data_IF_626439729862
#
_entry.id   IF_626439729862
#
_cell.length_a   1.000
_cell.length_b   1.000
_cell.length_c   1.000
_cell.angle_alpha   90.00
_cell.angle_beta   90.00
_cell.angle_gamma   90.00
#
_symmetry.space_group_name_H-M   'P 1'
#
loop_
_entity.id
_entity.type
_entity.pdbx_description
1 polymer ?
#
# COMPACT_ATOMS: atom_id res chain seq x y z
N UNK A 1 -18.85 3.56 -5.81
CA UNK A 1 -19.61 3.72 -6.22
C UNK A 1 -21.13 3.48 -6.02
N UNK A 2 -21.32 3.50 -4.58
CA UNK A 2 -23.13 3.84 -4.11
C UNK A 2 -23.40 5.05 -4.35
N UNK A 3 -22.56 6.28 -4.84
CA UNK A 3 -22.58 7.80 -5.42
C UNK A 3 -23.16 8.04 -6.19
N UNK A 4 -22.15 7.04 -7.50
CA UNK A 4 -23.11 7.74 -8.86
C UNK A 4 -24.22 7.43 -9.10
N UNK A 5 -24.81 6.00 -8.58
CA UNK A 5 -26.31 6.03 -9.22
C UNK A 5 -27.40 6.49 -8.34
N UNK A 6 -27.13 7.45 -7.27
CA UNK A 6 -28.14 8.02 -7.31
C UNK A 6 -29.17 7.57 -6.11
N UNK A 7 -28.79 6.13 -5.26
CA UNK A 7 -29.82 5.27 -5.14
C UNK A 7 -30.14 5.50 -3.05
N UNK A 8 -30.74 5.22 -2.82
CA UNK A 8 -31.44 5.72 -1.71
C UNK A 8 -31.80 4.31 -0.86
N UNK A 9 -30.82 4.18 0.51
CA UNK A 9 -30.89 3.62 1.82
C UNK A 9 -29.98 3.49 2.63
N UNK A 10 -29.74 2.53 3.25
CA UNK A 10 -28.94 2.17 4.62
C UNK A 10 -27.59 1.48 4.32
N UNK A 11 -26.12 2.43 4.52
CA UNK A 11 -25.15 1.46 4.67
C UNK A 11 -24.95 1.12 6.08
N UNK A 12 -24.79 -0.34 6.02
CA UNK A 12 -24.30 -1.05 7.59
C UNK A 12 -22.90 -1.26 7.48
N UNK A 13 -22.06 -0.52 8.40
CA UNK A 13 -20.47 -0.59 8.44
C UNK A 13 -20.48 -1.21 9.81
N UNK A 14 -19.36 -2.77 9.94
CA UNK A 14 -19.87 -3.08 10.91
C UNK A 14 -17.93 -3.56 11.07
N UNK A 15 -17.76 -3.80 12.45
CA UNK A 15 -16.19 -3.73 13.08
C UNK A 15 -16.16 -4.54 13.95
N UNK A 16 -15.16 -6.14 13.68
CA UNK A 16 -14.86 -6.62 14.88
C UNK A 16 -14.81 -6.06 16.40
N UNK A 17 -14.29 -4.57 16.00
CA UNK A 17 -13.78 -4.05 17.02
C UNK A 17 -15.09 -2.65 17.87
N UNK A 18 -15.85 -2.93 17.16
CA UNK A 18 -17.63 -2.25 17.67
C UNK A 18 -18.31 -2.82 18.19
N UNK A 19 -19.35 -3.15 19.34
CA UNK A 19 -20.10 -3.58 19.59
C UNK A 19 -21.18 -3.32 19.17
N UNK A 20 -21.82 -2.05 18.05
CA UNK A 20 -22.51 -1.59 17.47
C UNK A 20 -22.37 -1.48 15.85
N UNK A 21 -23.25 -1.91 15.38
CA UNK A 21 -22.60 -1.10 13.64
C UNK A 21 -22.87 0.30 13.70
N UNK A 22 -21.97 0.63 12.71
CA UNK A 22 -22.55 2.24 12.02
C UNK A 22 -23.20 1.81 10.61
N UNK A 23 -24.37 2.84 11.07
CA UNK A 23 -25.32 3.09 9.83
C UNK A 23 -24.93 4.56 9.68
N UNK A 24 -25.11 4.45 8.23
CA UNK A 24 -25.61 5.90 7.27
C UNK A 24 -26.09 5.74 5.95
N UNK A 25 -26.96 6.77 6.78
CA UNK A 25 -28.75 7.29 5.88
C UNK A 25 -28.57 7.77 4.53
N UNK A 26 -28.77 7.25 3.28
CA UNK A 26 -28.48 7.79 2.30
C UNK A 26 -29.34 8.17 1.36
N UNK A 27 -29.81 9.17 1.03
CA UNK A 27 -31.19 10.26 -0.19
C UNK A 27 -30.32 10.19 -1.20
N UNK A 28 -30.48 9.60 -2.46
CA UNK A 28 -30.07 10.03 -3.82
C UNK A 28 -28.70 9.95 -4.22
N UNK A 29 -27.90 9.19 -2.92
CA UNK A 29 -26.72 8.72 -3.12
C UNK A 29 -25.79 9.81 -1.78
N UNK A 30 -26.39 11.10 -1.29
CA UNK A 30 -26.07 11.71 -0.58
C UNK A 30 -26.50 11.25 1.20
N UNK A 31 -25.29 11.74 2.18
CA UNK A 31 -25.67 11.32 3.71
C UNK A 31 -26.74 12.47 4.03
N UNK A 32 -27.93 11.76 4.36
CA UNK A 32 -28.75 12.76 5.22
C UNK A 32 -28.30 12.37 6.76
N UNK A 33 -27.99 11.20 7.36
CA UNK A 33 -28.09 11.14 8.63
C UNK A 33 -26.88 9.87 8.59
N UNK A 34 -26.62 10.06 10.24
CA UNK A 34 -25.83 8.72 10.68
C UNK A 34 -25.91 8.50 12.05
N UNK A 35 -26.10 6.93 12.52
CA UNK A 35 -25.75 6.69 13.88
C UNK A 35 -24.34 5.67 13.67
N UNK A 36 -23.59 6.00 15.07
CA UNK A 36 -22.44 4.89 15.82
C UNK A 36 -22.74 5.16 17.43
N UNK A 37 -23.34 4.25 17.65
CA UNK A 37 -22.97 3.80 19.11
C UNK A 37 -24.27 5.18 19.78
N UNK A 38 -23.78 6.27 20.64
CA UNK A 38 -24.04 7.12 20.87
C UNK A 38 -24.33 8.29 19.95
N UNK A 39 -23.18 8.67 19.08
CA UNK A 39 -22.83 9.73 17.99
C UNK A 39 -24.35 9.46 16.87
N UNK A 40 -24.92 10.60 16.53
CA UNK A 40 -25.32 10.88 15.34
C UNK A 40 -25.49 11.73 14.94
N UNK A 41 -25.75 11.91 13.18
CA UNK A 41 -25.47 13.01 12.45
C UNK A 41 -23.79 12.59 11.86
N UNK A 42 -23.16 14.15 11.78
CA UNK A 42 -21.65 14.31 11.20
C UNK A 42 -20.88 13.97 12.44
N UNK A 43 -21.28 13.57 13.97
CA UNK A 43 -20.28 13.34 14.42
C UNK A 43 -20.18 11.41 14.64
N UNK A 44 -21.27 10.84 14.42
CA UNK A 44 -20.88 9.63 13.83
C UNK A 44 -20.37 9.24 12.42
N UNK A 45 -20.73 9.96 11.50
CA UNK A 45 -19.98 10.03 10.08
C UNK A 45 -18.41 10.03 10.31
N UNK A 46 -17.66 11.30 10.79
CA UNK A 46 -16.50 11.53 11.17
C UNK A 46 -16.16 9.54 12.15
N UNK A 47 -16.76 9.87 13.18
CA UNK A 47 -15.77 8.43 13.93
C UNK A 47 -16.22 7.00 12.83
N UNK A 48 -16.90 7.07 12.27
CA UNK A 48 -16.87 6.20 11.75
C UNK A 48 -15.01 6.24 10.23
N UNK A 49 -14.71 7.13 10.05
CA UNK A 49 -13.19 7.35 9.37
C UNK A 49 -12.68 6.65 10.42
N UNK A 50 -12.52 6.68 11.61
CA UNK A 50 -11.29 5.84 12.58
C UNK A 50 -11.28 4.46 12.35
N UNK A 51 -12.49 3.79 11.47
CA UNK A 51 -12.84 2.22 11.47
C UNK A 51 -11.39 2.22 10.43
N UNK A 52 -10.79 1.02 10.78
CA UNK A 52 -9.84 0.36 10.01
C UNK A 52 -9.93 -1.41 9.44
N UNK A 53 -10.48 -1.39 10.15
CA UNK A 53 -11.34 -3.16 9.64
C UNK A 53 -12.82 -2.88 10.14
N UNK A 54 -13.16 -4.04 8.70
CA UNK A 54 -14.45 -4.22 8.48
C UNK A 54 -15.12 -4.78 8.13
N UNK A 55 -16.09 -4.80 7.20
CA UNK A 55 -17.41 -4.96 6.26
C UNK A 55 -18.42 -3.93 5.89
N UNK A 56 -18.61 -3.85 4.64
CA UNK A 56 -20.59 -3.05 4.46
C UNK A 56 -20.83 -3.55 4.02
N UNK A 57 -22.17 -3.40 4.35
CA UNK A 57 -23.62 -4.02 3.64
C UNK A 57 -24.08 -2.69 3.07
N UNK A 58 -24.95 -2.92 1.39
CA UNK A 58 -25.90 -1.63 1.54
C UNK A 58 -26.95 -2.21 1.51
N UNK A 59 -28.33 -1.89 2.29
CA UNK A 59 -29.56 -1.79 2.04
C UNK A 59 -30.14 -1.23 0.94
N UNK A 60 -31.10 -1.32 -0.04
CA UNK A 60 -31.23 -0.07 -0.31
C UNK A 60 -33.02 -0.05 -0.18
N UNK A 61 -33.61 0.71 0.71
CA UNK A 61 -34.90 0.91 0.56
C UNK A 61 -34.94 2.65 0.88
N UNK A 62 -36.32 2.77 1.28
CA UNK A 62 -37.04 4.18 1.60
C UNK A 62 -36.51 4.76 2.92
N UNK A 63 -35.79 5.52 2.52
CA UNK A 63 -34.77 6.07 3.75
C UNK A 63 -36.22 7.77 4.57
N UNK A 64 -36.75 7.25 5.61
CA UNK A 64 -37.62 8.01 6.43
C UNK A 64 -37.12 9.08 7.88
N UNK A 65 -36.03 9.38 7.57
CA UNK A 65 -35.20 10.03 8.73
C UNK A 65 -34.74 11.60 8.68
N UNK A 66 -34.81 12.30 9.61
CA UNK A 66 -34.82 13.72 9.68
C UNK A 66 -33.31 13.39 9.21
N UNK A 67 -33.39 14.75 8.49
CA UNK A 67 -32.21 15.18 7.73
C UNK A 67 -31.28 16.09 8.62
N UNK A 68 -30.04 15.25 9.28
CA UNK A 68 -29.15 15.96 10.16
C UNK A 68 -27.74 16.36 9.29
N UNK A 69 -27.88 15.93 8.33
CA UNK A 69 -26.46 16.26 7.45
C UNK A 69 -26.50 17.21 6.24
N UNK A 70 -25.94 18.61 6.15
CA UNK A 70 -26.27 19.37 5.15
C UNK A 70 -25.31 19.54 3.95
N UNK A 71 -24.16 18.91 4.76
CA UNK A 71 -22.48 18.97 4.47
C UNK A 71 -22.84 17.58 2.85
N UNK A 72 -22.25 18.52 1.73
CA UNK A 72 -21.80 17.31 0.59
C UNK A 72 -20.95 16.35 0.99
N UNK A 73 -21.32 15.27 0.06
CA UNK A 73 -20.42 14.45 0.16
C UNK A 73 -18.64 14.40 -0.03
N UNK A 74 -18.72 15.40 -0.23
CA UNK A 74 -17.23 15.76 -0.69
C UNK A 74 -16.56 16.43 0.40
N UNK A 75 -16.97 17.27 1.01
CA UNK A 75 -16.77 18.30 2.03
C UNK A 75 -16.77 17.03 3.23
N UNK A 76 -17.73 16.30 3.11
CA UNK A 76 -17.88 15.44 4.23
C UNK A 76 -15.97 14.68 4.70
N UNK A 77 -15.98 14.00 3.10
CA UNK A 77 -14.50 12.80 2.80
C UNK A 77 -13.26 13.61 3.47
N UNK A 78 -13.43 15.76 3.18
CA UNK A 78 -12.45 16.06 2.91
C UNK A 78 -11.97 16.30 4.61
N UNK A 79 -13.47 17.01 5.60
CA UNK A 79 -13.42 16.68 6.86
C UNK A 79 -12.87 15.56 7.80
N UNK A 80 -13.51 14.56 7.00
CA UNK A 80 -13.28 13.42 7.69
C UNK A 80 -11.53 13.30 7.81
N UNK A 81 -10.85 13.16 6.28
CA UNK A 81 -9.61 12.91 6.46
C UNK A 81 -8.47 14.00 7.22
N UNK A 82 -8.95 15.20 7.01
CA UNK A 82 -8.72 16.42 7.62
C UNK A 82 -8.61 16.08 9.33
N UNK A 83 -9.34 15.14 10.18
CA UNK A 83 -9.86 15.53 11.14
C UNK A 83 -9.14 13.95 12.03
N UNK A 84 -8.35 12.52 11.08
CA UNK A 84 -8.27 11.60 11.17
C UNK A 84 -6.65 11.98 11.12
N UNK A 85 -6.33 12.64 10.21
CA UNK A 85 -5.05 13.10 10.37
C UNK A 85 -4.28 14.29 11.32
N UNK A 86 -5.16 15.04 11.61
CA UNK A 86 -5.13 15.93 12.94
C UNK A 86 -5.31 14.73 14.44
N UNK A 87 -5.36 13.43 14.28
CA UNK A 87 -5.64 12.88 15.45
C UNK A 87 -6.65 12.97 16.26
N UNK A 88 -8.38 13.71 15.82
CA UNK A 88 -9.25 14.19 16.38
C UNK A 88 -10.33 12.92 16.30
N UNK A 89 -10.11 12.59 15.78
CA UNK A 89 -10.84 10.56 15.35
C UNK A 89 -9.97 9.71 15.80
N UNK A 90 -10.76 9.16 16.75
CA UNK A 90 -10.46 7.88 17.90
C UNK A 90 -10.13 6.55 16.26
N UNK A 91 -9.01 5.97 16.71
CA UNK A 91 -8.91 5.36 15.46
C UNK A 91 -9.79 3.74 16.21
N UNK A 92 -10.48 3.05 15.42
CA UNK A 92 -10.81 1.48 16.21
C UNK A 92 -10.53 0.46 14.74
N UNK A 93 -9.78 -0.32 15.58
CA UNK A 93 -8.92 -1.75 14.73
C UNK A 93 -8.33 -2.12 15.45
N UNK A 94 -7.25 -3.06 14.74
CA UNK A 94 -6.62 -3.96 15.28
C UNK A 94 -5.50 -2.68 15.58
N UNK A 95 -4.81 -2.79 16.94
CA UNK A 95 -3.47 -2.20 17.45
C UNK A 95 -2.45 -1.98 16.61
N UNK A 96 -2.93 -1.43 14.93
CA UNK A 96 -1.73 -0.95 14.48
C UNK A 96 -0.99 -0.23 14.97
N UNK A 97 0.18 -0.37 16.04
CA UNK A 97 1.40 0.78 16.26
C UNK A 97 0.92 1.93 15.53
N UNK A 98 1.05 3.05 15.81
CA UNK A 98 0.46 4.22 15.67
C UNK A 98 1.56 4.57 14.13
N UNK A 99 1.09 4.60 13.45
CA UNK A 99 1.70 5.28 11.55
C UNK A 99 2.32 6.17 12.41
N UNK A 100 3.12 6.89 13.49
CA UNK A 100 4.36 8.02 12.96
C UNK A 100 4.70 7.86 11.57
N UNK A 101 5.28 9.22 11.03
CA UNK A 101 5.42 9.29 9.86
C UNK A 101 7.06 8.52 9.86
N UNK A 102 7.48 7.99 8.66
CA UNK A 102 8.66 7.15 8.08
C UNK A 102 9.65 7.61 9.61
N UNK A 103 9.43 6.62 10.63
CA UNK A 103 10.20 6.84 11.59
C UNK A 103 11.44 6.07 11.16
N UNK A 104 12.67 6.79 10.31
CA UNK A 104 14.09 6.17 10.28
C UNK A 104 14.23 5.41 11.67
N UNK A 105 13.94 4.12 11.82
CA UNK A 105 14.47 3.47 12.77
C UNK A 105 15.69 3.25 12.43
N UNK A 106 16.62 3.74 13.34
CA UNK A 106 18.07 3.85 13.33
C UNK A 106 18.05 2.89 14.15
N UNK A 107 17.77 1.59 14.37
CA UNK A 107 18.13 0.51 15.57
C UNK A 107 18.61 -1.00 14.94
N UNK A 108 19.43 -0.51 15.08
CA UNK A 108 20.70 -2.02 15.60
C UNK A 108 20.67 -3.08 14.34
N UNK A 109 21.29 -2.33 13.27
CA UNK A 109 21.97 -3.40 12.50
C UNK A 109 20.94 -3.98 11.11
N UNK A 110 19.19 -3.89 11.98
CA UNK A 110 18.23 -4.53 10.40
C UNK A 110 18.17 -3.21 9.37
N UNK A 111 18.10 -3.70 8.56
CA UNK A 111 17.33 -2.58 7.22
C UNK A 111 16.01 -2.31 7.66
N UNK A 112 15.81 -1.20 7.61
CA UNK A 112 14.39 -0.61 7.38
C UNK A 112 13.15 -1.52 6.38
N UNK A 113 12.10 -1.75 7.12
CA UNK A 113 11.01 -2.29 6.15
C UNK A 113 10.05 -1.09 5.22
N UNK A 114 10.16 -0.88 4.18
CA UNK A 114 9.03 -0.14 3.42
C UNK A 114 7.61 -0.85 3.34
N UNK A 115 6.80 -0.30 3.19
CA UNK A 115 5.58 -0.43 3.32
C UNK A 115 5.00 0.60 2.40
N UNK A 116 4.13 -0.11 1.20
CA UNK A 116 3.45 0.63 0.09
C UNK A 116 2.48 0.97 0.53
N UNK A 117 1.70 1.76 -0.29
CA UNK A 117 -0.06 2.17 -0.30
C UNK A 117 -0.35 1.09 -0.81
N UNK A 118 -2.00 0.94 -0.05
CA UNK A 118 -2.94 -0.19 -0.48
C UNK A 118 -3.33 -0.39 -1.58
N UNK A 119 -2.95 -1.29 -2.21
CA UNK A 119 -3.43 -1.54 -4.09
C UNK A 119 -4.71 -2.05 -3.79
N UNK A 120 -5.74 -1.29 -5.64
CA UNK A 120 -6.78 -1.66 -5.62
C UNK A 120 -7.13 -3.15 -6.22
N UNK A 121 -7.75 -3.61 -5.64
CA UNK A 121 -7.19 -5.52 -5.83
C UNK A 121 -7.99 -5.69 -7.24
N UNK A 122 -8.62 -4.90 -7.49
CA UNK A 122 -9.33 -4.89 -9.14
C UNK A 122 -7.80 -4.96 -10.43
N UNK A 123 -6.74 -4.59 -9.74
CA UNK A 123 -5.73 -4.49 -10.71
C UNK A 123 -5.00 -6.11 -10.47
N UNK A 124 -5.35 -6.69 -9.85
CA UNK A 124 -4.54 -8.05 -9.44
C UNK A 124 -5.44 -9.31 -10.23
N UNK A 125 -4.46 -9.77 -10.83
CA UNK A 125 -5.21 -11.14 -12.13
C UNK A 125 -5.18 -12.44 -11.35
N UNK A 126 -3.81 -12.66 -10.59
CA UNK A 126 -3.88 -13.64 -10.12
C UNK A 126 -2.44 -13.33 -8.59
N UNK A 127 -2.99 -14.69 -7.81
CA UNK A 127 -2.12 -14.59 -6.75
C UNK A 127 -1.22 -15.84 -6.71
N UNK A 128 0.12 -15.72 -5.98
CA UNK A 128 1.15 -16.35 -5.86
C UNK A 128 1.79 -16.21 -4.53
N UNK A 129 1.81 -17.79 -3.72
CA UNK A 129 2.41 -17.75 -2.56
C UNK A 129 3.61 -17.86 -2.30
N UNK A 130 4.99 -17.59 -1.62
CA UNK A 130 6.28 -17.76 -1.47
C UNK A 130 6.34 -18.05 -0.19
N UNK A 131 7.45 -19.24 0.39
CA UNK A 131 7.56 -19.39 1.51
C UNK A 131 9.13 -18.98 2.02
N UNK A 132 9.59 -19.26 3.11
CA UNK A 132 10.77 -18.05 3.46
C UNK A 132 11.83 -19.25 2.48
N UNK A 133 12.94 -17.81 1.98
CA UNK A 133 14.20 -17.63 1.44
C UNK A 133 14.00 -17.98 0.13
N UNK A 134 11.97 -18.40 -0.39
CA UNK A 134 12.01 -18.52 -2.05
C UNK A 134 12.34 -17.04 -2.67
N UNK A 135 13.27 -17.62 -4.04
CA UNK A 135 13.62 -16.62 -5.11
C UNK A 135 12.54 -16.02 -5.71
N UNK A 136 11.54 -14.88 -5.50
CA UNK A 136 10.99 -14.27 -6.58
C UNK A 136 10.91 -14.15 -7.72
N UNK A 137 12.07 -13.30 -7.37
CA UNK A 137 12.81 -12.78 -8.81
C UNK A 137 14.53 -13.10 -8.83
N UNK A 138 15.22 -13.06 -9.92
CA UNK A 138 16.70 -13.33 -9.66
C UNK A 138 17.28 -12.24 -10.88
N UNK A 139 18.16 -11.76 -10.17
CA UNK A 139 18.92 -10.61 -10.62
C UNK A 139 19.31 -11.25 -12.07
N UNK A 140 19.28 -10.19 -13.44
CA UNK A 140 20.05 -10.69 -14.48
C UNK A 140 19.01 -11.31 -15.83
N UNK A 141 17.66 -11.51 -14.64
CA UNK A 141 16.44 -12.38 -15.57
C UNK A 141 15.75 -11.19 -16.41
N UNK A 142 14.96 -11.28 -17.21
CA UNK A 142 14.08 -10.72 -18.32
C UNK A 142 12.67 -11.31 -17.38
N UNK A 143 12.07 -9.93 -17.66
CA UNK A 143 10.88 -10.09 -17.02
C UNK A 143 9.90 -8.71 -17.15
N UNK A 144 8.59 -9.25 -17.24
CA UNK A 144 7.49 -8.12 -17.62
C UNK A 144 6.94 -7.57 -16.50
N UNK A 145 6.32 -9.03 -15.72
CA UNK A 145 5.41 -9.13 -14.65
C UNK A 145 5.89 -7.84 -13.41
N UNK A 146 4.75 -7.56 -12.95
CA UNK A 146 4.40 -6.17 -11.55
C UNK A 146 4.43 -6.96 -10.71
N UNK A 147 4.43 -7.13 -9.63
CA UNK A 147 3.64 -7.76 -8.30
C UNK A 147 3.48 -6.64 -7.27
N UNK A 148 2.52 -7.17 -6.87
CA UNK A 148 2.21 -6.12 -5.09
C UNK A 148 2.66 -7.65 -4.40
N UNK A 149 2.98 -7.18 -2.90
CA UNK A 149 3.14 -7.50 -1.74
C UNK A 149 1.84 -7.04 -1.13
N UNK A 150 0.49 -8.58 -1.35
CA UNK A 150 -0.66 -8.64 -0.58
C UNK A 150 -0.70 -8.90 1.03
N UNK A 151 0.21 -9.58 1.65
CA UNK A 151 0.91 -9.91 2.80
C UNK A 151 2.03 -10.42 3.12
N UNK A 152 3.19 -9.63 3.93
CA UNK A 152 4.72 -10.40 4.35
C UNK A 152 5.46 -9.34 4.03
N UNK A 153 6.68 -10.43 4.09
CA UNK A 153 7.94 -9.33 3.64
C UNK A 153 8.56 -9.82 2.29
N UNK A 154 9.44 -9.23 1.40
CA UNK A 154 10.44 -9.61 0.76
C UNK A 154 11.62 -8.62 1.14
N UNK A 155 12.94 -9.12 0.74
CA UNK A 155 14.44 -8.90 0.67
C UNK A 155 14.85 -8.37 -0.67
N UNK A 156 15.41 -7.56 -0.84
CA UNK A 156 16.42 -7.03 -2.12
C UNK A 156 17.69 -7.78 -1.85
N UNK A 157 18.10 -8.38 -2.77
CA UNK A 157 19.66 -8.77 -2.29
C UNK A 157 20.15 -8.57 -4.05
N UNK A 158 21.46 -8.26 -3.47
CA UNK A 158 22.13 -8.42 -4.89
C UNK A 158 23.63 -8.82 -4.91
N UNK A 159 24.22 -9.35 -5.73
CA UNK A 159 25.06 -9.76 -6.02
C UNK A 159 26.48 -9.04 -5.47
N UNK A 160 27.95 -9.06 -4.78
CA UNK A 160 28.89 -8.21 -4.86
C UNK A 160 29.39 -9.30 -4.21
N UNK A 161 30.68 -9.08 -4.92
CA UNK A 161 31.85 -9.59 -5.00
C UNK A 161 31.61 -11.43 -4.87
N UNK A 162 32.50 -11.61 -3.48
CA UNK A 162 32.41 -13.37 -3.27
C UNK A 162 30.83 -13.58 -2.57
N UNK A 163 29.70 -12.32 -2.32
CA UNK A 163 28.60 -12.95 -1.99
C UNK A 163 27.55 -11.98 -1.79
N UNK A 164 26.32 -12.30 -1.64
CA UNK A 164 25.44 -11.53 -1.40
C UNK A 164 24.60 -10.55 -0.49
N UNK A 165 24.75 -9.07 -0.70
CA UNK A 165 23.92 -8.06 0.45
C UNK A 165 22.74 -8.03 0.02
N UNK A 166 21.85 -7.78 1.34
CA UNK A 166 20.65 -7.42 1.51
C UNK A 166 20.77 -5.92 1.65
N UNK A 167 19.92 -5.34 0.42
CA UNK A 167 19.52 -3.67 0.49
C UNK A 167 19.09 -2.86 1.00
N UNK A 168 17.77 -3.70 1.05
CA UNK A 168 16.31 -3.29 1.70
C UNK A 168 15.18 -3.91 2.18
N UNK A 169 14.08 -4.33 2.60
CA UNK A 169 13.15 -5.04 2.80
C UNK A 169 12.09 -3.96 2.67
N UNK A 170 11.18 -4.60 2.38
CA UNK A 170 9.64 -4.41 1.61
C UNK A 170 8.99 -5.38 1.81
N UNK A 171 7.34 -4.54 2.83
CA UNK A 171 6.44 -5.38 2.88
C UNK A 171 5.37 -5.11 2.72
N UNK A 172 4.01 -5.32 3.00
CA UNK A 172 2.39 -4.98 2.34
C UNK A 172 2.39 -3.82 1.37
N UNK A 173 1.54 -3.65 0.41
CA UNK A 173 1.47 -2.55 -0.57
C UNK A 173 2.67 -2.43 -1.19
N UNK A 174 4.00 -2.61 -1.06
CA UNK A 174 5.16 -2.29 -2.25
C UNK A 174 5.11 -3.25 -3.39
N UNK A 175 5.55 -2.70 -3.91
CA UNK A 175 5.03 -2.87 -5.60
C UNK A 175 6.81 -3.84 -5.80
N UNK A 176 6.62 -5.37 -6.46
CA UNK A 176 7.96 -5.65 -7.05
C UNK A 176 8.05 -5.80 -8.29
N UNK A 177 9.00 -5.27 -9.24
CA UNK A 177 9.00 -4.88 -10.28
C UNK A 177 9.67 -3.21 -11.19
N UNK A 178 9.44 -3.22 -12.26
CA UNK A 178 9.75 -1.81 -12.93
C UNK A 178 8.97 -1.61 -13.58
N UNK A 179 7.96 -0.04 -13.26
CA UNK A 179 7.31 0.66 -14.24
C UNK A 179 8.02 0.51 -15.58
N UNK A 180 8.82 1.11 -15.94
CA UNK A 180 9.34 1.18 -17.24
C UNK A 180 10.19 -0.06 -17.87
N UNK A 181 9.49 -1.07 -17.28
CA UNK A 181 9.38 -2.52 -18.16
C UNK A 181 7.89 -2.20 -18.81
N UNK A 182 7.05 -1.56 -18.51
CA UNK A 182 5.66 -1.21 -18.67
C UNK A 182 5.45 -0.20 -20.27
N UNK A 183 6.72 0.54 -20.35
CA UNK A 183 6.62 1.67 -21.15
C UNK A 183 8.18 1.26 -22.04
N UNK A 184 9.18 0.13 -22.16
CA UNK A 184 9.93 -0.74 -22.54
C UNK A 184 10.13 -1.73 -22.83
N UNK A 185 10.18 -2.58 -23.44
CA UNK A 185 10.41 -3.62 -23.54
C UNK A 185 12.03 -4.47 -23.05
N UNK A 186 11.67 -5.62 -22.42
CA UNK A 186 13.26 -6.25 -22.55
C UNK A 186 14.13 -5.55 -21.55
N UNK A 187 13.90 -5.21 -20.26
CA UNK A 187 14.81 -4.98 -18.91
C UNK A 187 14.97 -6.08 -18.47
N UNK A 188 16.14 -5.98 -17.59
CA UNK A 188 17.02 -6.87 -16.46
C UNK A 188 16.54 -6.83 -15.26
N UNK A 189 16.42 -7.42 -14.27
CA UNK A 189 16.00 -7.36 -13.05
C UNK A 189 17.39 -6.76 -12.30
N UNK A 190 17.43 -5.95 -11.95
CA UNK A 190 18.21 -5.05 -11.20
C UNK A 190 18.53 -5.70 -9.74
N UNK A 191 18.07 -6.81 -8.99
CA UNK A 191 18.43 -7.34 -7.85
C UNK A 191 17.69 -8.78 -7.82
N UNK A 192 17.66 -9.13 -7.10
CA UNK A 192 16.99 -10.63 -6.53
C UNK A 192 16.14 -9.69 -5.34
N UNK A 193 14.92 -11.35 -5.48
CA UNK A 193 14.13 -10.71 -4.51
C UNK A 193 13.71 -11.75 -3.93
N UNK A 194 13.84 -12.04 -2.51
CA UNK A 194 13.81 -13.11 -1.96
C UNK A 194 12.67 -13.21 -0.91
N UNK A 195 11.76 -13.88 -0.48
CA UNK A 195 10.27 -14.23 0.16
C UNK A 195 11.28 -14.30 1.65
N UNK A 196 10.93 -13.27 3.15
CA UNK A 196 11.40 -13.27 4.18
C UNK A 196 10.10 -13.83 5.23
N UNK A 197 9.63 -15.39 5.51
CA UNK A 197 8.75 -15.62 6.10
C UNK A 197 7.82 -16.14 5.19
N UNK A 198 6.87 -16.33 5.16
CA UNK A 198 5.59 -16.68 4.28
C UNK A 198 4.63 -15.08 3.67
N UNK A 199 5.05 -15.01 2.24
CA UNK A 199 4.83 -13.97 1.53
C UNK A 199 3.67 -14.41 0.33
N UNK A 200 2.62 -13.56 0.65
CA UNK A 200 1.49 -13.40 -0.87
C UNK A 200 1.47 -12.28 -1.36
N UNK A 201 1.86 -12.44 -2.82
CA UNK A 201 1.61 -11.69 -4.02
C UNK A 201 0.20 -11.63 -4.93
N UNK A 202 0.38 -10.67 -5.11
CA UNK A 202 -0.60 -10.26 -6.15
C UNK A 202 0.04 -9.77 -7.45
N UNK A 203 -0.08 -10.82 -8.89
CA UNK A 203 0.03 -10.51 -10.19
C UNK A 203 -0.77 -9.00 -10.28
N UNK A 204 -0.10 -7.79 -10.92
CA UNK A 204 -0.86 -6.89 -11.52
C UNK A 204 -1.18 -7.40 -13.32
N UNK A 205 -2.29 -6.74 -13.72
CA UNK A 205 -2.97 -6.74 -15.07
C UNK A 205 -2.04 -5.75 -15.74
N UNK A 206 -0.59 -6.45 -16.60
CA UNK A 206 0.25 -5.76 -17.09
C UNK A 206 -0.63 -4.78 -18.62
N UNK A 207 -1.72 -5.71 -18.80
CA UNK A 207 -2.66 -4.67 -19.92
C UNK A 207 -3.03 -3.30 -19.57
N UNK A 208 -3.94 -3.97 -18.56
CA UNK A 208 -4.57 -2.53 -17.91
C UNK A 208 -3.14 -1.62 -18.06
N UNK A 209 -2.39 -1.83 -16.96
CA UNK A 209 -1.48 -0.60 -16.79
C UNK A 209 -1.16 -0.34 -17.74
N UNK A 210 -1.12 -0.86 -19.13
CA UNK A 210 0.10 -0.36 -19.95
C UNK A 210 -1.28 0.20 -21.02
N UNK A 211 -2.24 0.31 -20.81
CA UNK A 211 -3.17 0.78 -21.39
C UNK A 211 -3.33 2.40 -20.67
N UNK A 212 -3.49 2.32 -19.10
CA UNK A 212 -3.64 3.48 -18.39
C UNK A 212 -1.88 4.47 -18.94
N UNK A 213 -1.01 3.88 -18.77
CA UNK A 213 0.20 4.43 -19.01
C UNK A 213 0.28 4.76 -21.10
N UNK A 214 -0.44 4.47 -21.85
CA UNK A 214 -0.62 4.85 -22.95
C UNK A 214 -0.86 6.54 -22.72
N UNK A 215 -2.08 6.83 -21.76
CA UNK A 215 -3.24 7.95 -21.80
C UNK A 215 -1.99 9.14 -21.34
N UNK A 216 -0.88 8.67 -20.38
CA UNK A 216 -0.11 9.38 -19.91
C UNK A 216 0.87 10.30 -21.07
N UNK A 217 1.22 11.59 -20.53
CA UNK A 217 1.94 12.24 -21.38
C UNK A 217 3.80 12.01 -21.64
N UNK A 218 4.20 11.95 -22.65
CA UNK A 218 5.46 12.00 -22.94
C UNK A 218 6.52 12.07 -21.89
N UNK A 219 5.96 13.89 -21.72
CA UNK A 219 7.06 13.69 -20.27
C UNK A 219 6.46 13.21 -18.85
N UNK A 220 5.61 12.85 -18.79
CA UNK A 220 5.35 12.09 -17.48
C UNK A 220 6.50 10.82 -17.55
N UNK A 221 5.71 10.12 -19.41
CA UNK A 221 6.45 8.89 -19.07
C UNK A 221 8.39 9.05 -18.68
N UNK A 222 8.79 9.80 -19.68
CA UNK A 222 10.21 10.28 -19.51
C UNK A 222 10.40 10.57 -17.90
N UNK A 223 9.94 11.25 -16.87
CA UNK A 223 10.06 11.32 -15.64
C UNK A 223 10.15 10.22 -14.78
N UNK A 224 9.30 9.45 -15.15
CA UNK A 224 8.96 7.81 -14.57
C UNK A 224 10.12 7.25 -15.20
N UNK A 225 10.50 6.61 -16.30
CA UNK A 225 12.12 6.37 -17.00
C UNK A 225 13.11 6.63 -15.67
N UNK A 226 12.83 8.03 -15.91
CA UNK A 226 14.71 8.74 -15.26
C UNK A 226 14.53 8.58 -13.42
N UNK A 227 13.24 8.33 -13.06
CA UNK A 227 13.36 8.01 -11.30
C UNK A 227 13.06 6.62 -11.56
N UNK A 228 13.14 4.90 -11.99
CA UNK A 228 14.09 3.97 -12.09
C UNK A 228 15.07 3.72 -12.99
N UNK A 229 15.77 4.44 -13.39
CA UNK A 229 16.75 4.62 -13.68
C UNK A 229 17.51 5.21 -12.12
N UNK A 230 17.08 5.95 -11.91
CA UNK A 230 18.04 6.70 -10.79
C UNK A 230 17.79 5.66 -9.33
N UNK A 231 16.99 4.79 -8.98
CA UNK A 231 16.64 3.73 -8.12
C UNK A 231 17.34 2.46 -8.24
N UNK A 232 17.67 1.96 -9.67
CA UNK A 232 18.84 1.37 -10.22
C UNK A 232 19.96 1.79 -9.87
N UNK A 233 20.38 2.88 -10.11
CA UNK A 233 21.72 3.63 -10.01
C UNK A 233 21.87 3.46 -8.42
N UNK A 234 21.19 3.87 -7.28
CA UNK A 234 20.81 4.28 -5.61
C UNK A 234 21.16 2.69 -5.37
N UNK A 235 20.67 1.63 -5.81
CA UNK A 235 21.02 0.24 -5.53
C UNK A 235 22.10 -0.59 -5.89
N UNK A 236 22.65 0.39 -7.31
CA UNK A 236 24.29 -0.79 -7.28
C UNK A 236 25.08 0.25 -6.46
N UNK A 237 24.96 1.66 -6.07
CA UNK A 237 25.39 2.50 -5.21
C UNK A 237 25.46 1.46 -4.26
N UNK A 238 24.54 1.69 -3.57
CA UNK A 238 24.50 0.97 -1.84
C UNK A 238 24.83 -0.68 -1.98
N UNK A 239 25.13 -1.52 -2.29
CA UNK A 239 25.74 -2.70 -2.89
C UNK A 239 27.05 -2.52 -2.76
N UNK A 240 27.54 -1.41 -4.04
CA UNK A 240 29.02 -1.11 -3.79
C UNK A 240 29.44 -0.59 -2.25
N UNK A 241 29.08 0.30 -1.64
CA UNK A 241 28.97 1.10 -0.26
C UNK A 241 29.19 -0.42 0.47
N UNK A 242 27.98 -1.07 0.85
CA UNK A 242 28.16 -2.09 1.79
C UNK A 242 29.16 -3.35 1.62
N UNK A 243 29.47 -3.37 0.34
CA UNK A 243 30.68 -4.69 -0.27
C UNK A 243 31.76 -4.19 0.32
N UNK A 244 32.14 -2.87 0.26
CA UNK A 244 33.07 -1.75 0.51
C UNK A 244 33.21 -2.20 2.28
N UNK A 245 32.22 -1.58 3.13
CA UNK A 245 32.49 -1.29 4.05
C UNK A 245 32.84 -3.03 5.00
N UNK A 246 32.05 -4.27 4.38
CA UNK A 246 32.10 -5.34 4.70
C UNK A 246 33.72 -6.40 4.76
N UNK A 247 34.30 -5.52 3.66
CA UNK A 247 35.79 -5.84 3.51
C UNK A 247 36.52 -5.18 4.45
N UNK A 248 36.48 -3.99 4.85
CA UNK A 248 37.17 -2.93 5.82
C UNK A 248 36.75 -3.58 6.86
N UNK A 249 35.75 -4.31 7.71
CA UNK A 249 35.40 -5.15 8.57
C UNK A 249 36.01 -6.18 8.89
N UNK A 250 36.56 -7.38 7.56
CA UNK A 250 37.48 -7.99 7.67
C UNK A 250 38.69 -8.40 7.91
N UNK A 251 39.40 -7.15 7.43
CA UNK A 251 40.45 -6.63 7.51
C UNK A 251 40.74 -5.96 8.97
N UNK A 252 40.13 -5.44 9.68
CA UNK A 252 40.08 -5.19 10.86
C UNK A 252 40.52 -6.48 12.01
N UNK A 253 39.41 -7.16 11.44
CA UNK A 253 39.39 -9.02 12.13
C UNK A 253 40.67 -9.45 12.08
N UNK A 254 40.89 -9.21 10.99
CA UNK A 254 42.10 -10.34 10.36
C UNK A 254 43.60 -9.93 11.17
N UNK A 255 43.38 -8.70 11.57
CA UNK A 255 44.71 -8.39 12.45
C UNK A 255 44.83 -8.15 13.65
N UNK A 256 43.83 -8.89 14.22
CA UNK A 256 43.91 -9.05 16.10
C UNK A 256 43.68 -10.53 16.18
#
# INVERSE_FOLDING_TARGET
MLGTNGSSGVLHIKSNYSSTPGLVYLDKGNPINAVNGSFTGLDAIFSLFGWTDGHFEFVQENVSCEKEITKSRMEIILDGLRLLDEGKIKKLGPATAAKSAPETQTVSGKLPLIKGPLVDYSYVVDEEGFYDGDEIVQEGNHGDWIWVILEGTAEFVKQAGSGSIEILRVGDGAFLGSVAALISEGRVRNATIKAVGNVQLGMLDSQLLANELANVSAEFKNLLISIDSRLRQVIDMAAAFKNNSNHFDKLIKSKK
#
